data_IF_362975386391
#
_entry.id   IF_362975386391
#
_cell.length_a   1.000
_cell.length_b   1.000
_cell.length_c   1.000
_cell.angle_alpha   90.00
_cell.angle_beta   90.00
_cell.angle_gamma   90.00
#
_symmetry.space_group_name_H-M   'P 1'
#
loop_
_entity.id
_entity.type
_entity.pdbx_description
1 polymer ?
#
# COMPACT_ATOMS: atom_id res chain seq x y z
N UNK A 1 0.93 -16.90 -13.29
CA UNK A 1 1.68 -16.30 -12.47
C UNK A 1 1.45 -14.56 -12.16
N UNK A 2 0.28 -14.29 -11.21
CA UNK A 2 -0.08 -13.02 -11.12
C UNK A 2 -0.64 -13.17 -10.22
N UNK A 3 -0.64 -13.90 -9.16
CA UNK A 3 -1.64 -14.05 -7.85
C UNK A 3 -0.59 -13.15 -6.61
N UNK A 4 -0.76 -11.98 -6.12
CA UNK A 4 -0.16 -11.19 -5.25
C UNK A 4 0.05 -11.61 -3.80
N UNK A 5 -0.15 -11.35 -2.85
CA UNK A 5 -0.32 -12.00 -1.20
C UNK A 5 -1.99 -11.95 -1.79
N UNK A 6 -2.07 -13.72 -1.09
CA UNK A 6 -3.34 -14.23 -0.39
C UNK A 6 -3.54 -14.03 0.74
N UNK A 7 -4.85 -14.03 1.33
CA UNK A 7 -5.15 -14.02 3.00
C UNK A 7 -4.94 -15.32 3.15
N UNK A 8 -4.03 -16.04 4.35
CA UNK A 8 -3.73 -17.32 4.37
C UNK A 8 -4.57 -18.03 4.60
N UNK A 9 -6.08 -17.66 5.27
CA UNK A 9 -7.57 -18.90 5.35
C UNK A 9 -7.85 -19.22 3.73
N UNK A 10 -7.36 -18.68 3.14
CA UNK A 10 -7.80 -19.11 1.43
C UNK A 10 -7.20 -19.56 0.28
N UNK A 11 -5.96 -19.89 1.37
CA UNK A 11 -4.81 -20.89 0.17
C UNK A 11 -5.38 -21.82 0.45
N UNK A 12 -4.99 -22.85 -0.75
CA UNK A 12 -5.43 -24.26 -0.76
C UNK A 12 -4.26 -25.41 -1.01
N UNK A 13 -3.78 -26.28 -1.06
CA UNK A 13 -3.07 -27.46 -1.15
C UNK A 13 -2.77 -27.30 -2.48
N UNK A 14 -1.41 -27.53 -2.52
CA UNK A 14 -0.35 -27.19 -4.23
C UNK A 14 -0.32 -25.60 -4.55
N UNK A 15 -0.94 -24.51 -3.73
CA UNK A 15 -0.34 -23.01 -3.97
C UNK A 15 0.69 -22.82 -4.13
N UNK A 16 1.45 -22.12 -4.67
CA UNK A 16 2.59 -21.52 -4.64
C UNK A 16 2.96 -19.98 -3.90
N UNK A 17 4.27 -20.62 -3.17
CA UNK A 17 4.54 -19.72 -1.99
C UNK A 17 6.03 -19.01 -1.99
N UNK A 18 6.24 -17.91 -1.63
CA UNK A 18 8.10 -17.74 -2.00
C UNK A 18 8.60 -17.65 -0.90
N UNK A 19 9.82 -18.37 -0.74
CA UNK A 19 10.99 -18.21 0.08
C UNK A 19 12.00 -16.59 0.44
N UNK A 20 12.25 -16.59 1.31
CA UNK A 20 13.30 -15.24 1.08
C UNK A 20 14.12 -15.39 0.24
N UNK A 21 15.05 -16.19 -0.73
CA UNK A 21 15.66 -16.67 -2.15
C UNK A 21 14.33 -16.18 -3.47
N UNK A 22 13.41 -16.32 -3.41
CA UNK A 22 12.83 -16.37 -3.93
C UNK A 22 11.75 -17.69 -5.05
N UNK A 23 12.81 -18.67 -4.29
CA UNK A 23 11.56 -19.81 -4.64
C UNK A 23 11.04 -20.07 -4.54
N UNK A 24 10.31 -21.65 -5.63
CA UNK A 24 8.82 -21.55 -5.09
C UNK A 24 8.60 -22.42 -3.81
N UNK A 25 8.07 -22.73 -3.15
CA UNK A 25 7.13 -23.83 -1.77
C UNK A 25 6.23 -23.69 -2.50
N UNK A 26 5.72 -25.07 -1.85
CA UNK A 26 3.88 -25.45 -2.35
C UNK A 26 3.53 -25.71 -0.81
N UNK A 27 2.38 -25.14 -0.52
CA UNK A 27 0.91 -25.56 0.89
C UNK A 27 0.87 -27.02 0.36
N UNK A 28 1.58 -27.68 1.69
CA UNK A 28 1.07 -29.28 1.42
C UNK A 28 0.34 -29.79 2.15
N UNK A 29 -0.12 -28.93 2.90
CA UNK A 29 -1.25 -28.95 4.30
C UNK A 29 -1.55 -27.89 4.54
N UNK A 30 -3.75 -27.81 4.95
CA UNK A 30 -3.62 -26.66 5.38
C UNK A 30 -5.10 -27.13 6.32
N UNK A 31 -4.96 -26.67 7.67
CA UNK A 31 -5.76 -26.84 9.14
C UNK A 31 -6.51 -25.59 9.39
N UNK A 32 -7.67 -25.77 10.14
CA UNK A 32 -8.37 -24.44 10.62
C UNK A 32 -8.15 -25.55 12.38
N UNK A 33 -8.23 -24.41 13.27
CA UNK A 33 -8.53 -24.98 14.50
C UNK A 33 -8.81 -24.09 15.65
N UNK A 34 -10.23 -24.17 15.84
CA UNK A 34 -10.51 -23.27 16.57
C UNK A 34 -10.48 -23.79 18.24
N UNK A 35 -9.88 -23.13 19.24
CA UNK A 35 -9.33 -22.94 20.61
C UNK A 35 -10.36 -22.69 21.34
N UNK A 36 -10.83 -23.19 22.47
CA UNK A 36 -11.63 -23.07 23.71
C UNK A 36 -11.49 -22.51 24.14
N UNK A 37 -9.99 -21.27 24.40
CA UNK A 37 -9.75 -20.51 25.05
C UNK A 37 -8.93 -19.63 24.05
N UNK A 38 -9.00 -17.85 24.41
CA UNK A 38 -7.95 -17.30 23.90
C UNK A 38 -6.56 -17.40 23.35
N UNK A 39 -5.45 -17.46 22.28
CA UNK A 39 -4.27 -17.78 22.40
C UNK A 39 -3.74 -16.51 22.14
N UNK A 40 -2.75 -16.57 22.64
CA UNK A 40 -2.16 -14.85 22.41
C UNK A 40 -1.25 -14.99 21.12
N UNK A 41 -0.90 -14.44 20.37
CA UNK A 41 -0.64 -14.51 18.94
C UNK A 41 0.45 -12.83 18.95
N UNK A 42 1.45 -12.54 17.77
CA UNK A 42 2.00 -11.55 17.31
C UNK A 42 2.41 -11.28 16.57
N UNK A 43 2.03 -10.10 16.31
CA UNK A 43 2.21 -9.02 14.86
C UNK A 43 3.08 -8.31 15.17
N UNK A 44 3.65 -7.88 14.14
CA UNK A 44 5.08 -6.33 13.91
C UNK A 44 5.18 -6.10 12.81
N UNK A 45 5.24 -4.71 12.69
CA UNK A 45 5.11 -4.08 11.59
C UNK A 45 6.58 -3.36 11.02
N UNK A 46 6.95 -3.91 9.97
CA UNK A 46 8.33 -3.30 9.04
C UNK A 46 7.90 -2.27 8.68
N UNK A 47 9.07 -1.12 8.70
CA UNK A 47 8.87 0.03 7.71
C UNK A 47 9.17 -0.29 6.23
N UNK A 48 7.97 0.69 5.33
CA UNK A 48 9.01 0.74 4.16
C UNK A 48 7.79 -0.18 3.45
N UNK A 49 8.12 -1.65 3.32
CA UNK A 49 7.80 -2.89 2.43
C UNK A 49 6.34 -3.53 3.18
N UNK A 50 6.55 -3.00 4.51
CA UNK A 50 5.44 -4.27 5.37
C UNK A 50 5.29 -6.05 4.68
N UNK A 51 6.64 -6.16 4.54
CA UNK A 51 6.62 -7.79 4.21
C UNK A 51 7.61 -8.06 4.91
N UNK A 52 7.54 -9.20 5.59
CA UNK A 52 8.72 -10.27 6.02
C UNK A 52 8.55 -11.74 5.94
N UNK A 53 9.27 -12.12 6.62
CA UNK A 53 9.39 -13.98 6.14
C UNK A 53 9.07 -14.31 7.79
N UNK A 54 8.36 -15.49 7.39
CA UNK A 54 8.11 -16.37 8.73
C UNK A 54 8.30 -17.93 8.61
N UNK A 55 8.37 -18.57 10.06
CA UNK A 55 9.00 -19.78 9.85
C UNK A 55 10.06 -20.15 9.63
N UNK A 56 10.74 -21.30 9.61
CA UNK A 56 11.55 -22.14 9.54
C UNK A 56 11.97 -22.05 7.93
N UNK A 57 10.79 -22.22 6.88
CA UNK A 57 10.90 -22.56 5.28
C UNK A 57 11.38 -20.71 4.46
N UNK A 58 10.70 -19.43 6.07
CA UNK A 58 10.97 -18.06 5.52
C UNK A 58 9.59 -17.90 4.34
N UNK A 59 9.03 -17.93 4.72
CA UNK A 59 7.89 -17.84 3.78
C UNK A 59 7.21 -15.98 3.51
N UNK A 60 7.03 -15.64 2.46
CA UNK A 60 7.54 -14.21 2.50
C UNK A 60 5.90 -13.76 2.62
N UNK A 61 5.60 -13.23 3.38
CA UNK A 61 3.99 -12.21 4.08
C UNK A 61 3.84 -11.21 3.66
N UNK A 62 2.82 -10.63 3.96
CA UNK A 62 2.36 -8.94 3.88
C UNK A 62 1.19 -9.04 5.30
N UNK A 63 1.69 -7.63 5.84
CA UNK A 63 1.05 -7.34 7.04
C UNK A 63 0.24 -5.75 6.50
N UNK A 64 -0.30 -5.47 5.33
CA UNK A 64 -1.24 -5.17 4.89
C UNK A 64 -2.55 -5.46 4.50
N UNK A 65 -3.60 -5.00 5.15
CA UNK A 65 -4.99 -5.38 4.54
C UNK A 65 -5.17 -4.09 3.64
N UNK A 66 -4.64 -3.78 2.83
CA UNK A 66 -4.80 -3.23 1.84
C UNK A 66 -6.25 -4.69 0.56
N UNK A 67 -6.65 -3.57 0.21
CA UNK A 67 -7.72 -4.49 -0.84
C UNK A 67 -8.40 -3.58 -1.94
N UNK A 68 -8.14 -4.46 -3.21
CA UNK A 68 -9.01 -3.78 -4.52
C UNK A 68 -10.49 -3.94 -4.12
N UNK A 69 -11.36 -3.83 -4.75
CA UNK A 69 -13.22 -4.23 -4.79
C UNK A 69 -13.05 -3.86 -6.37
N UNK A 70 -13.68 -4.90 -7.29
CA UNK A 70 -14.00 -4.47 -8.34
C UNK A 70 -15.33 -4.43 -8.57
N UNK A 71 -16.22 -3.15 -9.30
CA UNK A 71 -17.44 -3.39 -9.38
C UNK A 71 -17.73 -3.65 -10.91
N UNK A 72 -18.97 -3.56 -10.70
CA UNK A 72 -19.75 -3.68 -12.11
C UNK A 72 -19.51 -2.92 -13.31
N UNK A 73 -19.01 -2.31 -13.20
CA UNK A 73 -18.33 -1.66 -14.58
C UNK A 73 -17.18 -1.59 -14.82
N UNK A 74 -16.58 -2.70 -14.30
CA UNK A 74 -14.88 -3.13 -14.52
C UNK A 74 -13.80 -2.34 -13.87
N UNK A 75 -14.22 -1.47 -13.17
CA UNK A 75 -13.33 -0.11 -12.45
C UNK A 75 -13.11 -0.95 -11.05
N UNK A 76 -12.54 -0.07 -10.24
CA UNK A 76 -12.22 -0.66 -8.37
C UNK A 76 -12.01 0.18 -7.80
N UNK A 77 -12.16 0.41 -6.70
CA UNK A 77 -12.35 1.15 -5.33
C UNK A 77 -10.92 -0.03 -4.85
N UNK A 78 -10.30 1.30 -3.95
CA UNK A 78 -9.07 0.70 -3.14
C UNK A 78 -9.30 0.90 -1.57
N UNK A 79 -9.36 0.11 -0.64
CA UNK A 79 -9.34 0.21 0.49
C UNK A 79 -8.14 -0.34 0.99
N UNK A 80 -7.35 1.21 1.82
CA UNK A 80 -5.89 1.55 2.17
C UNK A 80 -6.09 0.80 4.15
N UNK A 81 -4.84 0.29 4.52
CA UNK A 81 -5.28 0.24 5.90
C UNK A 81 -4.33 1.35 7.01
N UNK A 82 -4.76 1.43 8.06
CA UNK A 82 -4.25 2.72 8.45
C UNK A 82 -3.36 1.68 9.61
N UNK A 83 -2.31 2.56 10.13
CA UNK A 83 -1.37 2.12 10.90
C UNK A 83 -1.76 2.04 12.40
N UNK A 84 -1.53 1.03 13.10
CA UNK A 84 -2.36 1.52 14.38
C UNK A 84 -1.39 2.36 15.62
N UNK A 85 -0.57 2.76 14.93
CA UNK A 85 0.31 3.51 15.85
C UNK A 85 0.25 4.69 15.15
N UNK A 86 -0.62 5.29 14.27
CA UNK A 86 -0.69 6.42 13.63
C UNK A 86 -1.16 7.45 14.89
N UNK A 87 -1.08 8.72 14.56
CA UNK A 87 -2.15 9.76 15.59
C UNK A 87 -3.06 9.88 14.76
N UNK A 88 -3.89 10.93 15.48
CA UNK A 88 -5.49 11.43 14.73
C UNK A 88 -4.89 12.40 13.59
N UNK A 89 -3.69 13.20 13.92
CA UNK A 89 -3.04 14.12 12.38
C UNK A 89 -2.45 13.13 11.41
N UNK A 90 -2.02 11.95 11.41
CA UNK A 90 -1.28 11.12 10.64
C UNK A 90 -2.56 10.35 10.12
N UNK A 91 -3.69 10.25 10.32
CA UNK A 91 -4.81 9.56 9.99
C UNK A 91 -5.80 10.35 9.36
N UNK A 92 -5.81 11.51 9.77
CA UNK A 92 -6.39 13.06 8.90
C UNK A 92 -5.43 12.84 7.95
N UNK A 93 -4.44 13.34 7.58
CA UNK A 93 -3.51 13.50 6.37
C UNK A 93 -3.66 12.18 5.41
N UNK A 94 -3.93 10.75 5.52
CA UNK A 94 -4.31 9.73 5.32
C UNK A 94 -5.26 9.87 4.51
N UNK A 95 -6.23 9.84 5.21
CA UNK A 95 -7.96 10.45 5.05
C UNK A 95 -7.71 11.61 3.77
N UNK A 96 -6.86 12.26 3.46
CA UNK A 96 -6.63 13.63 2.82
C UNK A 96 -6.08 12.95 1.53
N UNK A 97 -5.50 12.54 1.45
CA UNK A 97 -4.84 11.55 0.25
C UNK A 97 -5.66 10.95 0.19
N UNK A 98 -6.31 9.94 0.09
CA UNK A 98 -7.60 8.83 -0.03
C UNK A 98 -8.91 9.94 -0.88
N UNK A 99 -8.86 10.99 -0.37
CA UNK A 99 -10.19 11.92 -0.77
C UNK A 99 -9.60 12.85 -1.99
N UNK A 100 -8.15 13.06 -1.98
CA UNK A 100 -7.84 13.78 -3.02
C UNK A 100 -7.70 12.68 -4.51
N UNK A 101 -6.77 11.23 -4.27
CA UNK A 101 -7.05 10.19 -5.00
C UNK A 101 -8.45 10.08 -5.65
N UNK A 102 -9.25 10.05 -4.78
CA UNK A 102 -10.81 9.63 -4.82
C UNK A 102 -12.01 10.80 -5.85
N UNK A 103 -10.96 12.46 -5.83
CA UNK A 103 -11.39 12.81 -6.33
C UNK A 103 -11.01 13.64 -7.87
N UNK A 104 -9.92 12.57 -8.07
CA UNK A 104 -9.25 12.73 -9.72
C UNK A 104 -9.86 11.38 -10.26
N UNK A 105 -9.86 12.06 -11.42
CA UNK A 105 -10.14 10.65 -12.67
C UNK A 105 -9.19 9.59 -12.82
N UNK A 106 -8.64 8.99 -11.58
CA UNK A 106 -7.16 8.40 -11.47
C UNK A 106 -7.35 6.43 -11.89
N UNK A 107 -6.45 6.27 -12.64
CA UNK A 107 -6.21 4.67 -13.43
C UNK A 107 -4.80 4.55 -13.35
N UNK A 108 -5.12 4.01 -13.70
CA UNK A 108 -3.18 3.09 -13.29
C UNK A 108 -2.60 3.70 -15.08
N UNK A 109 -1.87 4.04 -14.54
CA UNK A 109 -0.66 4.86 -16.02
C UNK A 109 0.89 4.37 -15.59
N UNK A 110 1.60 4.72 -17.00
CA UNK A 110 2.62 4.87 -17.27
C UNK A 110 3.69 5.50 -16.31
N UNK A 111 4.10 5.80 -15.13
CA UNK A 111 4.76 7.14 -14.59
C UNK A 111 5.97 7.69 -15.50
N UNK A 112 5.28 8.87 -15.58
CA UNK A 112 6.55 10.10 -16.16
C UNK A 112 7.36 10.84 -14.85
N UNK A 113 8.39 10.32 -14.87
CA UNK A 113 9.22 11.30 -14.12
C UNK A 113 10.36 12.27 -14.23
N UNK A 114 10.14 13.46 -13.57
CA UNK A 114 11.24 14.47 -14.61
C UNK A 114 12.56 14.14 -13.81
N UNK A 115 13.56 14.84 -14.37
CA UNK A 115 15.23 14.76 -14.23
C UNK A 115 15.24 14.89 -12.47
N UNK A 116 14.81 16.03 -11.77
CA UNK A 116 14.66 16.33 -10.37
C UNK A 116 13.51 15.97 -9.56
N UNK A 117 14.44 15.52 -8.55
CA UNK A 117 13.12 15.11 -7.04
C UNK A 117 12.04 15.98 -6.79
N UNK A 118 11.18 15.29 -6.75
CA UNK A 118 10.41 15.96 -5.80
C UNK A 118 10.31 16.68 -4.35
N UNK A 119 11.31 16.60 -3.81
CA UNK A 119 11.56 17.07 -2.81
C UNK A 119 12.63 18.42 -3.01
N UNK A 120 13.27 18.28 -4.25
CA UNK A 120 14.44 19.48 -4.66
C UNK A 120 13.11 20.17 -5.37
N UNK A 121 12.74 20.43 -5.64
CA UNK A 121 11.37 20.95 -7.02
C UNK A 121 11.00 21.72 -5.42
N UNK A 122 10.06 21.22 -4.75
CA UNK A 122 9.82 21.83 -3.67
C UNK A 122 10.57 22.56 -2.76
N UNK A 123 11.38 21.96 -2.33
CA UNK A 123 12.52 23.01 -1.50
C UNK A 123 12.89 23.95 -2.78
N UNK A 124 13.61 24.45 -4.45
CA UNK A 124 13.65 25.47 -5.03
C UNK A 124 12.15 26.92 -4.70
N UNK A 125 10.96 25.91 -4.64
CA UNK A 125 9.84 26.62 -5.14
C UNK A 125 9.65 27.80 -3.79
N UNK A 126 9.56 26.89 -2.51
CA UNK A 126 9.14 27.11 -0.72
C UNK A 126 10.14 27.45 -0.30
N UNK A 127 11.48 26.75 -0.57
CA UNK A 127 12.40 27.43 0.05
C UNK A 127 13.07 26.21 0.89
N UNK A 128 14.29 26.11 1.34
CA UNK A 128 15.06 24.76 2.26
C UNK A 128 14.27 24.30 3.45
N UNK A 129 13.99 25.21 3.93
CA UNK A 129 12.70 24.88 5.63
C UNK A 129 11.30 24.82 5.00
N UNK A 130 10.91 24.63 3.99
CA UNK A 130 9.65 24.06 4.34
C UNK A 130 9.23 22.99 3.94
N UNK A 131 9.93 21.85 4.20
CA UNK A 131 9.90 20.54 4.68
C UNK A 131 10.40 20.03 5.72
N UNK A 132 9.39 19.80 7.06
CA UNK A 132 9.89 19.38 8.16
C UNK A 132 10.96 18.14 8.50
N UNK A 133 11.76 17.63 9.12
CA UNK A 133 12.74 16.16 8.93
C UNK A 133 11.38 15.37 8.90
N UNK A 134 10.58 15.47 9.63
CA UNK A 134 9.17 14.06 9.83
C UNK A 134 8.61 14.13 8.41
N UNK A 135 8.72 15.12 7.18
CA UNK A 135 8.23 15.00 6.13
C UNK A 135 8.83 14.56 5.12
N UNK A 136 8.31 13.53 3.87
CA UNK A 136 8.83 13.45 2.39
C UNK A 136 7.50 14.21 1.61
N UNK A 137 8.17 14.95 0.72
CA UNK A 137 7.63 15.74 -0.29
C UNK A 137 7.43 14.30 -1.08
N UNK A 138 6.01 14.63 -1.87
CA UNK A 138 5.43 13.23 -2.32
C UNK A 138 4.31 14.08 -3.68
N UNK A 139 3.88 13.83 -4.45
CA UNK A 139 2.44 13.91 -5.39
C UNK A 139 1.68 13.57 -4.48
N UNK A 140 0.53 14.04 -4.70
CA UNK A 140 -0.93 14.49 -4.32
C UNK A 140 -1.71 13.27 -4.85
N UNK A 141 -1.74 13.49 -6.19
CA UNK A 141 -2.27 12.55 -6.86
C UNK A 141 -0.97 11.64 -7.42
N UNK A 142 -1.01 10.33 -7.16
CA UNK A 142 0.28 9.73 -7.63
C UNK A 142 0.83 9.21 -8.90
N UNK A 143 2.04 9.63 -9.02
CA UNK A 143 1.98 9.15 -10.61
C UNK A 143 1.88 8.57 -11.49
N UNK A 144 1.58 7.16 -10.29
CA UNK A 144 0.94 5.69 -10.97
C UNK A 144 -0.32 5.47 -11.11
N UNK A 145 -1.12 6.54 -10.88
CA UNK A 145 -2.59 7.02 -10.66
C UNK A 145 -3.01 8.20 -12.06
N UNK A 146 -2.35 8.86 -12.74
CA UNK A 146 -2.40 9.49 -13.51
C UNK A 146 -2.22 11.21 -12.85
N UNK A 147 -1.15 11.13 -11.90
CA UNK A 147 -0.56 12.06 -11.23
C UNK A 147 0.72 13.10 -12.52
N UNK A 148 0.39 14.33 -12.07
CA UNK A 148 1.36 14.83 -13.03
C UNK A 148 2.46 15.01 -12.59
N UNK A 149 4.05 15.12 -13.16
CA UNK A 149 4.84 15.48 -12.28
C UNK A 149 5.68 17.16 -12.43
N UNK A 150 4.66 17.91 -11.41
CA UNK A 150 4.25 19.36 -11.25
C UNK A 150 4.19 20.08 -9.75
N UNK A 151 4.59 21.14 -10.09
CA UNK A 151 4.86 21.64 -8.46
C UNK A 151 3.54 21.89 -7.47
N UNK A 152 2.67 22.19 -8.63
CA UNK A 152 0.68 22.20 -7.88
C UNK A 152 0.50 20.77 -7.74
N UNK A 153 1.01 19.71 -7.89
CA UNK A 153 0.67 18.13 -7.38
C UNK A 153 1.60 17.70 -5.86
N UNK A 154 2.79 18.32 -5.80
CA UNK A 154 4.01 17.95 -4.71
C UNK A 154 3.22 18.81 -3.41
N UNK A 155 3.35 18.35 -2.66
CA UNK A 155 2.45 18.18 -0.96
C UNK A 155 3.66 17.92 0.01
N UNK A 156 3.99 18.23 0.76
CA UNK A 156 4.83 17.26 2.46
C UNK A 156 3.64 16.82 2.83
N UNK A 157 4.09 15.74 2.98
CA UNK A 157 3.23 14.58 3.76
C UNK A 157 4.10 13.81 5.04
N UNK A 158 3.51 13.54 6.20
CA UNK A 158 4.31 12.73 6.90
C UNK A 158 4.99 11.57 6.40
N UNK A 159 6.05 11.46 6.81
CA UNK A 159 6.65 10.00 6.34
C UNK A 159 6.18 8.42 6.82
N UNK A 160 5.77 8.50 7.44
CA UNK A 160 5.06 6.98 7.60
C UNK A 160 3.89 6.98 7.00
N UNK A 161 3.13 8.10 7.12
CA UNK A 161 1.69 7.81 5.97
C UNK A 161 2.11 7.59 4.58
N UNK A 162 3.10 8.83 4.11
CA UNK A 162 3.26 8.71 3.03
C UNK A 162 4.26 7.09 2.02
N UNK A 163 5.05 7.41 2.79
CA UNK A 163 5.75 5.51 2.60
C UNK A 163 4.40 4.27 2.50
N UNK A 164 3.73 4.62 3.67
CA UNK A 164 2.67 3.60 3.50
C UNK A 164 1.45 3.17 2.62
N UNK A 165 1.57 4.43 2.50
CA UNK A 165 0.28 4.46 1.02
C UNK A 165 0.48 4.55 -0.08
N UNK A 166 1.86 4.91 -0.47
CA UNK A 166 2.83 4.60 -1.50
C UNK A 166 2.92 2.92 -1.75
N UNK A 167 3.28 2.64 -0.64
CA UNK A 167 3.78 0.87 -0.84
C UNK A 167 2.28 0.08 -1.15
N UNK A 168 0.91 0.48 0.05
CA UNK A 168 0.04 -0.08 -0.69
C UNK A 168 -0.72 0.18 -1.44
N UNK A 169 -0.31 1.12 -2.46
CA UNK A 169 -0.98 1.64 -3.40
C UNK A 169 -0.27 1.32 -4.95
N UNK A 170 1.07 0.76 -4.86
CA UNK A 170 1.91 0.15 -5.44
C UNK A 170 1.70 -1.45 -5.37
N UNK A 171 1.18 -1.88 -4.65
CA UNK A 171 0.97 -3.52 -4.53
C UNK A 171 -0.12 -3.56 -4.94
N UNK A 172 -1.70 -2.60 -4.84
CA UNK A 172 -3.07 -3.23 -4.98
C UNK A 172 -2.55 -2.91 -6.54
N UNK A 173 -2.02 -2.00 -7.26
CA UNK A 173 -2.24 -1.70 -8.74
C UNK A 173 -1.29 -3.08 -9.49
N UNK A 174 -0.50 -3.71 -9.11
CA UNK A 174 0.75 -3.98 -9.66
C UNK A 174 0.72 -4.87 -10.89
N UNK A 175 -0.88 -5.67 -10.80
CA UNK A 175 -1.30 -6.76 -11.62
C UNK A 175 -2.56 -6.19 -12.49
N UNK A 176 -2.90 -4.77 -12.85
CA UNK A 176 -3.74 -4.58 -13.21
C UNK A 176 -3.53 -3.73 -14.30
N UNK A 177 -4.32 -3.28 -15.59
CA UNK A 177 -3.92 -3.18 -16.75
C UNK A 177 -3.71 -2.07 -16.67
N UNK A 178 -2.54 -1.35 -17.97
CA UNK A 178 -3.02 -0.13 -17.94
C UNK A 178 -4.16 0.49 -19.08
N UNK A 179 -4.50 1.72 -17.75
CA UNK A 179 -5.85 2.51 -18.11
C UNK A 179 -6.87 1.64 -17.13
N UNK A 180 -6.73 1.04 -16.41
CA UNK A 180 -7.32 0.65 -14.85
C UNK A 180 -7.72 1.71 -14.24
N UNK A 181 -9.16 1.88 -14.45
CA UNK A 181 -9.72 3.13 -13.53
C UNK A 181 -10.04 3.26 -12.00
N UNK A 182 -9.41 3.22 -11.06
CA UNK A 182 -10.03 3.44 -9.40
C UNK A 182 -10.54 4.45 -9.32
N UNK A 183 -11.80 4.24 -8.66
CA UNK A 183 -12.85 5.06 -8.51
C UNK A 183 -12.65 5.83 -7.06
N UNK A 184 -12.70 4.97 -6.19
CA UNK A 184 -13.22 5.03 -4.55
C UNK A 184 -11.63 5.27 -3.81
N UNK A 185 -10.87 5.43 -3.03
CA UNK A 185 -9.85 4.98 -2.19
C UNK A 185 -10.38 5.80 -0.82
N UNK A 186 -10.26 4.72 0.26
CA UNK A 186 -10.45 4.88 1.48
C UNK A 186 -9.59 4.13 2.98
N UNK A 187 -9.18 4.82 3.76
CA UNK A 187 -8.12 4.18 4.94
C UNK A 187 -10.04 3.76 5.45
N UNK A 188 -9.30 2.16 5.73
CA UNK A 188 -9.69 1.40 6.96
C UNK A 188 -9.24 0.45 7.74
N UNK A 189 -9.41 0.43 9.15
CA UNK A 189 -8.97 -0.28 10.13
C UNK A 189 -8.27 -1.17 10.04
N UNK A 190 -7.19 -2.05 10.54
CA UNK A 190 -6.75 -3.27 10.29
C UNK A 190 -7.93 -4.20 11.12
N UNK A 191 -8.20 -5.03 10.23
CA UNK A 191 -9.08 -5.77 11.00
C UNK A 191 -8.49 -6.91 11.61
N UNK A 192 -8.38 -7.23 12.75
CA UNK A 192 -7.62 -8.13 13.89
C UNK A 192 -7.71 -9.57 13.05
N UNK A 193 -7.43 -10.12 12.25
CA UNK A 193 -7.36 -11.31 11.63
C UNK A 193 -7.60 -12.00 12.91
#
# INVERSE_FOLDING_TARGET
KNQGFIKAGELIVGDELLDVNGNVLLVEKFNVELTDKPVKVYNFQVEDFHTYHVGENGVWVHNSNCKLIKNDDGTYDAELSYKEDWTPGQRAEADAKCKALSKADTAKTIPERGSTSASKKYKNEYGENSVLKTQDVDHTIDLQLGGIDDIHNMNPLDKSVNRSLGSQIAYLIKNLDYGTVLRNFKMVDQKNL
#
